data_IF_971512213150
#
_entry.id   IF_971512213150
#
_cell.length_a   1.000
_cell.length_b   1.000
_cell.length_c   1.000
_cell.angle_alpha   90.00
_cell.angle_beta   90.00
_cell.angle_gamma   90.00
#
_symmetry.space_group_name_H-M   'P 1'
#
loop_
_entity.id
_entity.type
_entity.pdbx_description
1 polymer ?
#
# COMPACT_ATOMS: atom_id res chain seq x y z
N UNK A 1 -39.02 39.56 2.59
CA UNK A 1 -39.03 39.08 1.28
C UNK A 1 -37.54 39.15 0.82
N UNK A 2 -37.14 38.16 1.92
CA UNK A 2 -35.16 38.40 1.46
C UNK A 2 -35.52 37.40 0.07
N UNK A 3 -34.64 38.23 -0.82
CA UNK A 3 -34.19 37.95 -2.23
C UNK A 3 -33.21 36.78 -2.14
N UNK A 4 -33.32 35.46 -2.27
CA UNK A 4 -32.34 34.79 -2.26
C UNK A 4 -31.38 34.85 -4.03
N UNK A 5 -30.86 35.75 -3.99
CA UNK A 5 -29.16 35.95 -5.23
C UNK A 5 -29.06 34.93 -5.69
N UNK A 6 -28.98 34.64 -6.61
CA UNK A 6 -28.68 33.02 -7.36
C UNK A 6 -26.72 33.56 -7.08
N UNK A 7 -26.80 31.89 -6.54
CA UNK A 7 -25.61 31.32 -6.10
C UNK A 7 -24.43 31.62 -7.46
N UNK A 8 -24.00 32.36 -7.88
CA UNK A 8 -22.87 32.23 -8.77
C UNK A 8 -21.92 32.05 -8.45
N UNK A 9 -21.79 30.81 -8.59
CA UNK A 9 -20.73 29.63 -8.33
C UNK A 9 -19.77 29.48 -9.28
N UNK A 10 -18.66 30.94 -9.74
CA UNK A 10 -17.71 31.22 -10.05
C UNK A 10 -17.06 32.15 -9.30
N UNK A 11 -16.65 31.29 -8.09
CA UNK A 11 -15.76 31.89 -6.77
C UNK A 11 -14.21 31.16 -7.21
N UNK A 12 -13.07 32.03 -7.87
CA UNK A 12 -12.15 31.31 -8.09
C UNK A 12 -12.03 30.51 -7.28
N UNK A 13 -11.49 29.28 -6.99
CA UNK A 13 -10.89 28.54 -6.60
C UNK A 13 -9.82 28.86 -5.56
N UNK A 14 -10.24 28.78 -4.05
CA UNK A 14 -9.22 29.12 -3.53
C UNK A 14 -7.76 28.55 -3.68
N UNK A 15 -6.74 29.53 -3.67
CA UNK A 15 -5.58 28.48 -3.59
C UNK A 15 -4.98 27.76 -2.35
N UNK A 16 -5.39 28.42 -1.50
CA UNK A 16 -5.19 27.53 0.08
C UNK A 16 -6.16 26.29 0.26
N UNK A 17 -7.12 26.39 -0.55
CA UNK A 17 -7.95 24.73 -0.82
C UNK A 17 -6.77 23.74 -1.84
N UNK A 18 -6.35 24.11 -2.30
CA UNK A 18 -5.47 23.52 -3.22
C UNK A 18 -4.37 22.52 -2.86
N UNK A 19 -3.48 24.24 -1.43
CA UNK A 19 -2.29 23.60 -1.39
C UNK A 19 -2.53 22.92 -0.10
N UNK A 20 -3.79 22.87 0.70
CA UNK A 20 -4.27 21.64 1.53
C UNK A 20 -4.91 20.65 0.76
N UNK A 21 -5.18 20.20 -0.23
CA UNK A 21 -5.41 18.80 -0.77
C UNK A 21 -4.31 18.21 -1.29
N UNK A 22 -3.37 18.99 -1.94
CA UNK A 22 -1.97 18.68 -2.31
C UNK A 22 -1.10 18.14 -0.97
N UNK A 23 -1.50 18.94 0.14
CA UNK A 23 -0.83 18.52 1.52
C UNK A 23 -1.41 17.23 2.40
N UNK A 24 -2.25 17.46 2.01
CA UNK A 24 -3.19 15.94 2.25
C UNK A 24 -2.86 14.26 1.76
N UNK A 25 -2.56 14.82 0.29
CA UNK A 25 -2.29 14.13 -0.99
C UNK A 25 -1.35 13.51 -0.69
N UNK A 26 -0.14 13.98 -0.42
CA UNK A 26 1.40 14.14 -0.01
C UNK A 26 1.21 13.15 1.54
N UNK A 27 0.58 13.46 2.69
CA UNK A 27 0.46 13.12 3.81
C UNK A 27 -0.24 11.51 3.86
N UNK A 28 -0.99 11.41 2.82
CA UNK A 28 -2.00 9.92 2.87
C UNK A 28 -0.75 9.10 1.84
N UNK A 29 0.05 9.46 1.33
CA UNK A 29 1.12 9.06 0.33
C UNK A 29 2.45 8.72 1.30
N UNK A 30 2.56 9.28 2.09
CA UNK A 30 4.00 9.08 2.77
C UNK A 30 3.34 8.20 3.90
N UNK A 31 1.89 8.06 4.77
CA UNK A 31 1.24 7.31 5.39
C UNK A 31 1.60 5.83 4.80
N UNK A 32 0.88 5.61 3.83
CA UNK A 32 0.99 4.14 3.18
C UNK A 32 2.42 3.97 3.05
N UNK A 33 3.36 4.59 2.16
CA UNK A 33 4.77 3.86 2.61
C UNK A 33 5.36 3.45 3.76
N UNK A 34 5.21 4.34 4.65
CA UNK A 34 5.33 4.55 6.28
C UNK A 34 5.12 2.99 6.63
N UNK A 35 3.30 2.34 6.24
CA UNK A 35 3.05 1.28 6.63
C UNK A 35 3.93 0.20 5.76
N UNK A 36 4.18 0.20 4.40
CA UNK A 36 4.62 -0.82 3.45
C UNK A 36 6.29 -1.31 4.47
N UNK A 37 6.76 -0.12 4.47
CA UNK A 37 8.26 -0.55 5.30
C UNK A 37 8.10 -0.77 6.75
N UNK A 38 7.76 -0.71 7.88
CA UNK A 38 7.03 -1.13 8.52
C UNK A 38 6.75 -2.79 8.84
N UNK A 39 5.81 -3.09 7.82
CA UNK A 39 5.41 -4.43 7.54
C UNK A 39 6.41 -5.22 6.94
N UNK A 40 7.22 -4.81 6.31
CA UNK A 40 8.64 -5.14 5.60
C UNK A 40 9.58 -5.11 6.54
N UNK A 41 10.54 -4.51 7.37
CA UNK A 41 11.19 -4.75 8.61
C UNK A 41 10.28 -5.51 9.74
N UNK A 42 9.57 -5.86 9.80
CA UNK A 42 8.93 -7.20 10.79
C UNK A 42 9.04 -8.07 10.18
N UNK A 43 8.08 -8.63 8.63
CA UNK A 43 8.60 -9.56 8.09
C UNK A 43 9.83 -10.07 7.86
N UNK A 44 10.99 -9.14 7.18
CA UNK A 44 12.30 -9.87 7.33
C UNK A 44 13.41 -9.88 8.33
N UNK A 45 12.86 -9.33 9.79
CA UNK A 45 13.65 -9.31 11.19
C UNK A 45 13.01 -10.92 11.50
N UNK A 46 11.66 -11.25 11.35
CA UNK A 46 11.27 -12.53 11.63
C UNK A 46 11.66 -13.81 10.78
N UNK A 47 11.80 -13.42 9.33
CA UNK A 47 12.21 -14.65 8.82
C UNK A 47 13.48 -14.66 9.31
N UNK A 48 14.52 -13.41 9.72
CA UNK A 48 16.23 -13.57 9.93
C UNK A 48 16.45 -14.40 11.20
N UNK A 49 15.69 -14.71 11.99
CA UNK A 49 15.21 -14.96 13.48
C UNK A 49 15.90 -16.35 13.91
N UNK A 50 15.14 -17.19 12.73
CA UNK A 50 15.78 -18.48 12.22
C UNK A 50 17.09 -19.08 12.10
N UNK A 51 18.11 -17.92 11.19
CA UNK A 51 19.28 -18.02 10.85
C UNK A 51 20.19 -17.60 11.69
N UNK A 52 19.51 -16.60 12.47
CA UNK A 52 20.61 -16.14 13.87
C UNK A 52 21.06 -17.01 14.46
N UNK A 53 20.58 -18.38 14.71
CA UNK A 53 20.93 -19.02 15.92
C UNK A 53 21.58 -20.15 15.50
N UNK A 54 23.07 -20.60 15.90
CA UNK A 54 23.97 -21.52 15.04
C UNK A 54 23.43 -22.73 16.07
N UNK A 55 22.97 -22.96 16.74
CA UNK A 55 22.95 -24.17 17.55
C UNK A 55 21.45 -24.17 19.07
N UNK A 56 20.81 -24.49 18.15
CA UNK A 56 19.18 -24.65 18.83
C UNK A 56 18.78 -25.86 19.03
N UNK A 57 19.08 -26.06 19.52
CA UNK A 57 18.95 -27.94 20.58
C UNK A 57 17.40 -28.81 19.53
N UNK A 58 17.51 -29.80 19.08
CA UNK A 58 16.68 -30.70 18.18
C UNK A 58 15.00 -30.16 18.18
N UNK A 59 15.08 -30.28 19.80
CA UNK A 59 13.77 -30.04 20.78
C UNK A 59 13.02 -29.22 20.41
N UNK A 60 13.70 -27.79 20.19
CA UNK A 60 13.18 -26.57 20.06
C UNK A 60 13.15 -25.77 18.33
N UNK A 61 13.49 -26.73 17.78
CA UNK A 61 14.20 -27.16 16.17
C UNK A 61 12.68 -26.86 15.28
N UNK A 62 11.53 -27.39 16.20
CA UNK A 62 9.84 -27.06 15.74
C UNK A 62 9.43 -25.17 16.06
N UNK A 63 9.99 -24.99 16.62
CA UNK A 63 9.50 -23.67 17.31
C UNK A 63 10.59 -22.77 16.29
N UNK A 64 11.27 -22.74 15.63
CA UNK A 64 11.92 -21.72 14.77
C UNK A 64 11.32 -21.62 13.44
N UNK A 65 10.03 -22.60 13.12
CA UNK A 65 9.24 -22.13 12.68
C UNK A 65 7.80 -21.55 12.64
N UNK A 66 7.88 -20.95 14.02
CA UNK A 66 6.79 -19.62 14.50
C UNK A 66 7.09 -18.71 14.13
N UNK A 67 8.28 -18.16 14.20
CA UNK A 67 8.76 -16.76 14.07
C UNK A 67 8.11 -16.55 12.26
N UNK A 68 9.13 -17.23 11.42
CA UNK A 68 8.39 -16.28 10.05
C UNK A 68 6.89 -17.04 9.58
N UNK A 69 6.05 -18.26 9.94
CA UNK A 69 4.78 -18.05 10.19
C UNK A 69 4.12 -16.59 10.88
N UNK A 70 4.44 -16.60 11.77
CA UNK A 70 4.19 -15.14 12.58
C UNK A 70 4.00 -13.50 11.35
N UNK A 71 5.17 -14.40 10.85
CA UNK A 71 5.69 -13.03 9.68
C UNK A 71 4.99 -13.20 8.40
N UNK A 72 4.39 -14.13 8.14
CA UNK A 72 3.42 -14.54 7.21
C UNK A 72 2.17 -14.05 7.55
N UNK A 73 1.32 -13.85 8.70
CA UNK A 73 0.19 -13.95 9.19
C UNK A 73 0.47 -12.02 8.91
N UNK A 74 1.85 -11.57 9.52
CA UNK A 74 1.88 -10.34 8.88
C UNK A 74 1.81 -9.24 8.13
N UNK A 75 2.20 -10.30 7.28
CA UNK A 75 2.47 -9.55 5.52
C UNK A 75 0.92 -10.02 4.83
N UNK A 76 -0.09 -10.59 5.49
CA UNK A 76 -1.53 -11.10 5.22
C UNK A 76 -2.02 -9.92 5.52
N UNK A 77 -1.84 -9.49 7.14
CA UNK A 77 -2.67 -8.60 7.64
C UNK A 77 -2.23 -7.16 7.04
N UNK A 78 -1.19 -7.21 6.43
CA UNK A 78 -0.17 -6.12 5.79
C UNK A 78 -1.59 -5.44 4.17
N UNK A 79 -1.26 -6.10 3.79
CA UNK A 79 -1.82 -6.63 2.29
C UNK A 79 -3.51 -6.10 3.18
N UNK A 80 -4.17 -6.48 3.71
CA UNK A 80 -5.66 -6.00 4.06
C UNK A 80 -5.45 -4.75 4.66
N UNK A 81 -4.72 -4.00 5.44
CA UNK A 81 -4.43 -2.76 6.15
C UNK A 81 -3.86 -1.63 4.96
N UNK A 82 -2.78 -2.10 3.78
CA UNK A 82 -2.80 -1.26 2.57
C UNK A 82 -3.94 -1.25 1.98
N UNK A 83 -4.45 -2.23 1.71
CA UNK A 83 -5.57 -2.40 0.85
C UNK A 83 -6.88 -1.45 1.07
N UNK A 84 -7.01 -1.00 2.59
CA UNK A 84 -8.54 -0.20 3.24
C UNK A 84 -7.78 1.39 2.63
N UNK A 85 -6.34 1.54 3.14
CA UNK A 85 -5.31 2.56 2.48
C UNK A 85 -5.81 3.07 1.39
N UNK A 86 -5.12 2.28 0.62
CA UNK A 86 -5.54 2.50 -0.56
C UNK A 86 -6.83 2.42 -1.60
N UNK A 87 -7.88 2.28 -0.75
CA UNK A 87 -9.22 2.66 -1.26
C UNK A 87 -9.51 4.16 -0.35
N UNK A 88 -9.00 4.52 0.68
CA UNK A 88 -9.47 6.08 0.85
C UNK A 88 -8.36 6.83 0.06
N UNK A 89 -7.49 6.26 -0.13
CA UNK A 89 -6.25 7.52 -1.00
C UNK A 89 -7.35 7.45 -2.58
N UNK A 90 -7.59 6.61 -2.76
CA UNK A 90 -8.63 6.91 -4.10
C UNK A 90 -9.61 7.80 -4.35
N UNK A 91 -10.11 7.57 -3.22
CA UNK A 91 -11.19 8.60 -2.76
C UNK A 91 -10.88 10.30 -2.54
N UNK A 92 -9.59 10.39 -2.32
CA UNK A 92 -8.83 11.56 -1.90
C UNK A 92 -8.43 12.59 -3.09
N UNK A 93 -7.83 10.92 -4.33
CA UNK A 93 -7.01 11.54 -5.09
C UNK A 93 -8.56 11.40 -6.41
N UNK A 94 -9.57 11.51 -6.17
CA UNK A 94 -10.59 12.11 -7.00
C UNK A 94 -10.48 13.52 -6.83
N UNK A 95 -10.95 13.72 -5.73
CA UNK A 95 -11.52 14.69 -4.64
C UNK A 95 -10.75 15.76 -5.03
N UNK A 96 -9.32 16.08 -4.97
CA UNK A 96 -8.30 16.33 -5.67
C UNK A 96 -8.52 16.85 -7.53
N UNK A 97 -8.47 15.40 -7.69
CA UNK A 97 -8.55 15.87 -9.50
C UNK A 97 -9.77 16.48 -9.65
N UNK A 98 -10.75 16.50 -9.08
CA UNK A 98 -11.73 16.84 -9.41
C UNK A 98 -12.30 18.70 -9.06
N UNK A 99 -11.51 18.61 -8.07
CA UNK A 99 -11.12 20.08 -7.81
C UNK A 99 -10.01 20.96 -8.18
N UNK A 100 -9.02 20.15 -9.32
CA UNK A 100 -7.84 20.61 -9.86
C UNK A 100 -8.65 21.25 -11.51
N UNK A 101 -9.52 20.08 -12.05
CA UNK A 101 -10.01 20.27 -13.06
C UNK A 101 -11.23 21.63 -13.12
N UNK A 102 -11.65 21.81 -12.15
CA UNK A 102 -12.25 22.82 -11.87
C UNK A 102 -11.33 23.84 -11.45
N UNK A 103 -10.31 24.30 -10.95
CA UNK A 103 -9.08 25.35 -10.66
C UNK A 103 -8.41 25.62 -12.01
N UNK A 104 -8.19 24.96 -12.71
CA UNK A 104 -7.84 24.98 -14.21
C UNK A 104 -9.34 25.48 -15.94
N UNK A 105 -10.59 24.75 -15.42
CA UNK A 105 -11.19 25.42 -15.98
C UNK A 105 -11.44 26.63 -15.61
N UNK A 106 -11.32 27.16 -14.33
CA UNK A 106 -11.32 28.22 -13.81
C UNK A 106 -10.28 29.69 -14.32
N UNK A 107 -9.34 29.29 -14.15
CA UNK A 107 -7.97 30.23 -14.25
C UNK A 107 -7.39 30.00 -15.59
N UNK A 108 -7.30 28.35 -16.63
CA UNK A 108 -6.90 29.15 -17.73
C UNK A 108 -7.91 29.42 -18.86
N UNK A 109 -7.64 30.61 -19.37
CA UNK A 109 -8.74 30.80 -20.60
C UNK A 109 -8.06 30.14 -22.07
N UNK A 110 -7.33 29.35 -21.87
CA UNK A 110 -6.93 28.85 -23.17
C UNK A 110 -7.30 27.46 -23.61
N UNK A 111 -7.99 27.22 -24.88
CA UNK A 111 -8.71 26.00 -24.87
C UNK A 111 -7.84 24.54 -24.81
N UNK A 112 -6.63 24.87 -25.63
CA UNK A 112 -5.58 23.81 -25.75
C UNK A 112 -4.81 23.36 -24.60
N UNK A 113 -4.41 24.27 -24.03
CA UNK A 113 -3.81 23.96 -22.86
C UNK A 113 -4.37 23.59 -21.56
N UNK A 114 -5.76 23.81 -21.82
CA UNK A 114 -6.83 23.22 -20.87
C UNK A 114 -7.03 21.67 -21.25
N UNK A 115 -7.13 21.35 -22.61
CA UNK A 115 -7.43 19.92 -23.17
C UNK A 115 -6.06 19.10 -23.15
N UNK A 116 -4.79 19.74 -22.95
CA UNK A 116 -3.83 19.14 -22.66
C UNK A 116 -3.66 18.81 -20.68
N UNK A 117 -4.28 19.67 -20.20
CA UNK A 117 -4.40 19.58 -19.00
C UNK A 117 -5.56 18.93 -18.18
N UNK A 118 -6.29 17.95 -19.13
CA UNK A 118 -7.91 17.92 -18.32
C UNK A 118 -7.44 15.93 -18.46
N UNK A 119 -6.75 15.18 -17.06
CA UNK A 119 -6.48 14.21 -17.28
C UNK A 119 -8.09 13.50 -16.31
N UNK A 120 -8.48 13.22 -16.92
CA UNK A 120 -10.27 12.79 -16.48
C UNK A 120 -9.81 11.37 -16.31
N UNK A 121 -9.88 11.45 -14.73
CA UNK A 121 -9.37 10.19 -13.51
C UNK A 121 -10.51 9.83 -12.89
N UNK A 122 -11.76 9.54 -12.98
CA UNK A 122 -12.35 8.21 -12.83
C UNK A 122 -12.04 7.44 -11.58
N UNK A 123 -13.13 6.92 -10.16
CA UNK A 123 -12.80 6.50 -9.17
C UNK A 123 -11.97 5.11 -9.74
N UNK A 124 -12.43 4.62 -10.53
CA UNK A 124 -11.93 2.77 -11.42
C UNK A 124 -10.82 3.28 -11.82
N UNK A 125 -10.45 4.35 -12.61
CA UNK A 125 -8.84 4.80 -12.68
C UNK A 125 -7.93 5.15 -11.70
N UNK A 126 -8.54 5.74 -11.05
CA UNK A 126 -7.29 6.14 -9.58
C UNK A 126 -6.97 4.88 -8.57
N UNK A 127 -7.62 4.01 -8.65
CA UNK A 127 -7.64 2.50 -8.75
C UNK A 127 -6.20 2.13 -9.21
N UNK A 128 -6.32 2.50 -10.47
CA UNK A 128 -5.21 1.99 -11.23
C UNK A 128 -3.91 2.49 -11.87
N UNK A 129 -3.60 3.64 -10.70
CA UNK A 129 -2.32 4.38 -10.98
C UNK A 129 -1.56 3.50 -10.67
N UNK A 130 -0.24 3.73 -11.42
CA UNK A 130 0.82 2.61 -11.21
C UNK A 130 1.70 2.90 -9.84
N UNK A 131 1.61 3.31 -8.78
CA UNK A 131 1.56 3.40 -7.84
C UNK A 131 0.79 2.27 -6.96
N UNK A 132 -0.40 2.08 -6.99
CA UNK A 132 -1.31 1.23 -6.44
C UNK A 132 -0.95 -0.10 -6.77
N UNK A 133 -0.65 -0.48 -8.36
CA UNK A 133 0.02 -1.91 -8.67
C UNK A 133 1.64 -2.08 -8.24
N UNK A 134 2.31 -1.22 -8.14
CA UNK A 134 3.61 -1.56 -7.62
C UNK A 134 3.55 -2.05 -5.69
N UNK A 135 2.42 -1.22 -5.15
CA UNK A 135 2.31 -1.33 -3.70
C UNK A 135 1.84 -2.87 -3.77
N UNK A 136 0.67 -3.69 -4.60
CA UNK A 136 0.27 -4.66 -4.27
C UNK A 136 1.20 -5.73 -4.88
N UNK A 137 1.94 -5.39 -6.33
CA UNK A 137 2.99 -6.02 -6.19
C UNK A 137 4.26 -6.81 -5.20
N UNK A 138 4.37 -5.88 -4.31
CA UNK A 138 5.05 -5.64 -3.40
C UNK A 138 5.19 -6.69 -2.42
N UNK A 139 3.67 -6.07 -1.69
CA UNK A 139 3.20 -6.76 -0.67
C UNK A 139 2.94 -8.64 -1.20
N UNK A 140 2.53 -8.77 -1.82
CA UNK A 140 2.26 -10.62 -2.05
C UNK A 140 3.29 -10.29 -2.85
N UNK A 141 4.76 -10.09 -3.25
CA UNK A 141 6.05 -10.43 -3.41
C UNK A 141 6.34 -10.98 -1.93
N UNK A 142 6.18 -9.72 -1.04
CA UNK A 142 6.49 -10.10 0.42
C UNK A 142 6.05 -11.33 1.33
N UNK A 143 4.49 -11.45 0.89
CA UNK A 143 3.96 -12.65 1.36
C UNK A 143 4.15 -14.32 0.76
N UNK A 144 4.17 -14.02 -0.33
CA UNK A 144 5.16 -15.26 -0.85
C UNK A 144 6.21 -15.33 -0.76
N UNK A 145 7.22 -14.69 -0.65
CA UNK A 145 9.06 -14.93 -0.08
C UNK A 145 8.33 -15.79 1.54
N UNK A 146 7.74 -14.83 2.86
CA UNK A 146 7.63 -15.29 3.17
C UNK A 146 6.68 -16.63 3.88
N UNK A 147 6.19 -17.16 3.01
CA UNK A 147 5.24 -18.41 2.81
C UNK A 147 6.05 -18.99 2.40
N UNK A 148 7.01 -18.79 1.53
CA UNK A 148 7.89 -19.69 0.97
C UNK A 148 8.75 -20.36 1.97
N UNK A 149 9.16 -19.15 2.49
CA UNK A 149 10.62 -19.74 4.10
C UNK A 149 9.66 -20.41 4.96
N UNK A 150 8.74 -20.28 5.17
CA UNK A 150 8.07 -21.32 5.96
C UNK A 150 8.01 -22.90 5.98
N UNK A 151 7.45 -22.69 4.16
CA UNK A 151 7.64 -23.96 3.12
C UNK A 151 8.85 -24.73 3.44
N UNK A 152 9.57 -24.01 3.00
CA UNK A 152 11.39 -24.70 3.23
C UNK A 152 11.54 -25.06 4.53
N UNK A 153 11.36 -23.98 5.23
CA UNK A 153 12.11 -24.54 6.34
C UNK A 153 10.98 -25.60 7.22
N UNK A 154 10.31 -25.99 6.92
CA UNK A 154 9.26 -27.27 7.46
C UNK A 154 9.52 -28.08 6.07
N UNK A 155 10.18 -28.08 4.88
CA UNK A 155 10.47 -29.29 4.13
C UNK A 155 11.71 -29.70 4.46
N UNK A 156 12.77 -28.73 5.08
CA UNK A 156 13.95 -29.30 5.85
C UNK A 156 14.01 -30.09 6.94
N UNK A 157 13.40 -29.76 7.75
CA UNK A 157 12.63 -30.62 8.74
C UNK A 157 12.28 -32.22 8.56
N UNK A 158 11.28 -31.97 7.74
CA UNK A 158 10.98 -33.44 7.48
C UNK A 158 11.44 -34.32 6.54
N UNK A 159 12.66 -33.86 5.57
CA UNK A 159 13.84 -34.26 5.57
C UNK A 159 14.78 -34.46 5.97
N UNK A 160 14.72 -33.98 7.41
CA UNK A 160 15.83 -34.12 8.06
C UNK A 160 15.44 -35.63 9.31
N UNK A 161 14.06 -35.45 9.53
CA UNK A 161 13.31 -36.43 10.75
C UNK A 161 13.54 -37.51 9.87
N UNK A 162 13.42 -38.05 8.62
CA UNK A 162 13.45 -39.51 8.07
C UNK A 162 14.83 -39.93 8.21
N UNK A 163 14.77 -41.10 9.16
CA UNK A 163 16.14 -41.98 9.14
C UNK A 163 16.05 -42.97 8.09
N UNK A 164 16.81 -42.71 7.11
CA UNK A 164 17.43 -43.61 6.06
C UNK A 164 17.76 -45.16 6.95
N UNK A 165 16.86 -45.46 7.25
CA UNK A 165 16.28 -46.81 7.81
C UNK A 165 15.39 -48.38 6.73
N UNK A 166 15.66 -48.11 5.27
CA UNK A 166 15.11 -48.95 4.33
C UNK A 166 16.18 -48.68 3.05
N UNK A 167 17.55 -49.53 2.72
CA UNK A 167 17.99 -50.24 1.42
C UNK A 167 18.86 -50.66 2.25
#
# INVERSE_FOLDING_TARGET
MDVEEPVTTASKPDPQHLTYLWTEYKYRHELCWTAVYKVSVAVIALAAIPYAKAAVPNDFRGWLVAPPLIGTILAAFGILFVWSELDLFAKVKLAHHTLQDQFFDATLSDADIRGAAKHGLTVRKAWRTPFDWYVMVFMVALLLLSGGHVLFLRMSYILKSTPISSL
#
